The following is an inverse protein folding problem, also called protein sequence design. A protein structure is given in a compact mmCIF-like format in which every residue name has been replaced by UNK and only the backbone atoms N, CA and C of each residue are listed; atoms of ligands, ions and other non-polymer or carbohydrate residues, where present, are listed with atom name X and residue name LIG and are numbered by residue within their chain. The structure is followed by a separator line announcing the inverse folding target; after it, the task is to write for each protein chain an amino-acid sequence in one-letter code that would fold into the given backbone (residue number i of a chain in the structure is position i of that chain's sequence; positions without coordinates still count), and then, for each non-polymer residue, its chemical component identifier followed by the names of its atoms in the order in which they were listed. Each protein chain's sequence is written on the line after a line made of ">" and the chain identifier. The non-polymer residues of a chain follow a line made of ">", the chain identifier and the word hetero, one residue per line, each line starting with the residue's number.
data_IF_775882357307
#
_entry.id   IF_775882357307
#
_cell.length_a   1.000
_cell.length_b   1.000
_cell.length_c   1.000
_cell.angle_alpha   90.00
_cell.angle_beta   90.00
_cell.angle_gamma   90.00
#
_symmetry.space_group_name_H-M   'P 1'
#
loop_
_entity.id
_entity.type
_entity.pdbx_description
1 polymer ?
#
# COMPACT_ATOMS: atom_id res chain seq x y z
N UNK A 1 1.31 -13.79 -17.74
CA UNK A 1 1.84 -13.55 -16.56
C UNK A 1 3.65 -13.67 -16.03
N UNK A 2 3.75 -15.16 -16.33
CA UNK A 2 5.27 -15.53 -16.31
C UNK A 2 6.36 -15.22 -17.82
N UNK A 3 5.57 -14.33 -18.81
CA UNK A 3 6.64 -14.37 -19.90
C UNK A 3 6.41 -13.48 -19.85
N UNK A 4 6.28 -12.30 -19.08
CA UNK A 4 6.51 -10.87 -18.86
C UNK A 4 7.41 -10.87 -17.78
N UNK A 5 7.67 -11.80 -16.78
CA UNK A 5 8.64 -11.61 -16.18
C UNK A 5 10.40 -12.37 -16.85
N UNK A 6 10.13 -13.53 -17.26
CA UNK A 6 11.10 -13.85 -18.17
C UNK A 6 11.42 -12.76 -19.36
N UNK A 7 10.57 -11.44 -19.93
CA UNK A 7 11.21 -10.44 -20.60
C UNK A 7 11.96 -9.41 -19.77
N UNK A 8 11.65 -9.27 -18.46
CA UNK A 8 12.06 -8.62 -17.69
C UNK A 8 13.09 -8.54 -17.19
N UNK A 9 13.35 -10.21 -16.46
CA UNK A 9 14.48 -10.90 -15.99
C UNK A 9 15.91 -10.43 -17.06
N UNK A 10 15.32 -11.09 -18.82
CA UNK A 10 16.21 -10.93 -19.42
C UNK A 10 16.80 -9.39 -19.75
N UNK A 11 16.08 -8.24 -19.81
CA UNK A 11 16.36 -7.11 -19.84
C UNK A 11 17.50 -7.03 -18.70
N UNK A 12 17.13 -7.28 -17.65
CA UNK A 12 18.36 -7.39 -16.63
C UNK A 12 19.52 -7.89 -16.66
N UNK A 13 20.00 -9.16 -16.98
CA UNK A 13 20.66 -10.09 -17.31
C UNK A 13 20.37 -11.37 -16.60
N UNK A 14 19.54 -11.48 -15.89
CA UNK A 14 19.48 -11.97 -14.51
C UNK A 14 17.90 -12.99 -14.76
N UNK A 15 18.15 -14.08 -13.97
CA UNK A 15 17.26 -15.34 -13.98
C UNK A 15 15.99 -14.89 -12.98
N UNK A 16 14.15 -15.27 -13.67
CA UNK A 16 13.55 -14.91 -13.13
C UNK A 16 13.30 -15.21 -11.32
N UNK A 17 13.85 -16.21 -10.69
CA UNK A 17 14.00 -16.19 -9.25
C UNK A 17 14.39 -15.03 -8.83
N UNK A 18 15.59 -14.79 -8.98
CA UNK A 18 16.53 -13.77 -8.72
C UNK A 18 15.67 -12.47 -8.85
N UNK A 19 15.11 -12.14 -10.11
CA UNK A 19 14.12 -10.99 -10.45
C UNK A 19 12.92 -10.52 -9.11
N UNK A 20 12.91 -12.13 -8.71
CA UNK A 20 11.71 -12.10 -7.51
C UNK A 20 12.43 -11.31 -6.67
N UNK A 21 13.46 -12.43 -5.92
CA UNK A 21 14.25 -11.88 -4.52
C UNK A 21 14.27 -10.80 -4.67
N UNK A 22 14.61 -9.76 -5.83
CA UNK A 22 14.94 -8.61 -5.80
C UNK A 22 13.56 -7.58 -5.49
N UNK A 23 12.64 -8.05 -5.86
CA UNK A 23 11.21 -7.40 -5.88
C UNK A 23 10.78 -7.85 -4.90
N UNK A 24 10.92 -8.75 -4.00
CA UNK A 24 10.52 -9.33 -2.82
C UNK A 24 11.61 -8.48 -1.70
N UNK A 25 12.75 -8.31 -1.71
CA UNK A 25 13.78 -7.22 -0.96
C UNK A 25 12.79 -6.02 -1.29
N UNK A 26 12.76 -5.21 -2.26
CA UNK A 26 12.39 -3.74 -2.54
C UNK A 26 11.06 -3.57 -2.06
N UNK A 27 10.16 -4.46 -1.91
CA UNK A 27 8.97 -4.80 -0.97
C UNK A 27 9.54 -4.81 0.79
N UNK A 28 10.17 -4.99 0.99
CA UNK A 28 9.80 -5.61 2.75
C UNK A 28 11.18 -4.28 2.46
N UNK A 29 11.65 -3.69 2.02
CA UNK A 29 12.28 -2.73 1.98
C UNK A 29 11.80 -0.79 2.27
N UNK A 30 10.07 -0.98 1.97
CA UNK A 30 9.16 0.02 1.53
C UNK A 30 9.22 0.36 2.93
N UNK A 31 9.07 1.47 3.22
CA UNK A 31 8.85 2.07 4.79
C UNK A 31 7.35 1.92 5.16
N UNK A 32 6.71 1.16 6.11
CA UNK A 32 5.70 0.94 6.62
C UNK A 32 4.41 2.02 6.56
N UNK A 33 3.45 2.42 6.04
CA UNK A 33 2.82 3.01 5.76
C UNK A 33 2.51 3.41 6.87
N UNK A 34 2.18 3.77 7.77
CA UNK A 34 2.37 4.58 9.31
C UNK A 34 3.99 5.64 8.60
N UNK A 35 5.07 4.94 8.72
CA UNK A 35 5.76 5.61 8.36
C UNK A 35 6.03 6.99 7.17
N UNK A 36 5.25 6.73 6.08
CA UNK A 36 4.63 7.73 5.23
C UNK A 36 3.52 8.64 5.58
N UNK A 37 2.57 8.12 6.40
CA UNK A 37 1.60 8.87 7.09
C UNK A 37 1.87 10.24 8.08
N UNK A 38 3.37 9.44 9.16
CA UNK A 38 4.10 10.29 10.16
C UNK A 38 4.79 11.50 8.89
N UNK A 39 5.36 11.54 7.68
CA UNK A 39 5.85 11.88 6.81
C UNK A 39 5.23 12.95 6.35
N UNK A 40 3.62 12.18 6.17
CA UNK A 40 2.68 13.43 5.28
C UNK A 40 2.18 14.58 6.49
N UNK A 41 1.96 13.84 7.68
CA UNK A 41 1.33 14.54 9.01
C UNK A 41 2.06 15.79 9.00
N UNK A 42 3.16 16.17 8.74
CA UNK A 42 3.83 17.11 8.90
C UNK A 42 3.18 18.35 8.76
N UNK A 43 1.96 18.37 7.98
CA UNK A 43 1.53 19.72 7.65
C UNK A 43 0.37 19.59 8.59
N UNK A 44 0.65 20.30 9.76
CA UNK A 44 -1.01 20.49 10.67
C UNK A 44 -2.33 20.18 9.84
N UNK A 45 -3.13 19.61 9.68
CA UNK A 45 -4.40 20.09 9.17
C UNK A 45 -5.26 19.82 10.14
N UNK A 46 -5.64 21.01 9.82
CA UNK A 46 -7.19 21.20 11.24
C UNK A 46 -8.40 20.37 11.08
N UNK A 47 -8.25 19.68 10.18
CA UNK A 47 -9.36 18.46 10.15
C UNK A 47 -8.37 16.84 10.94
N UNK A 48 -8.88 16.74 12.29
CA UNK A 48 -9.00 15.68 13.11
C UNK A 48 -9.33 14.29 12.59
N UNK A 49 -8.42 12.73 12.63
CA UNK A 49 -8.65 11.55 12.16
C UNK A 49 -10.16 11.20 12.62
N UNK A 50 -10.32 11.80 13.48
CA UNK A 50 -11.84 11.18 14.44
C UNK A 50 -12.65 11.90 13.31
N UNK A 51 -13.17 13.35 12.82
CA UNK A 51 -13.79 14.02 11.97
C UNK A 51 -13.65 12.80 10.56
N UNK A 52 -12.46 13.17 10.01
CA UNK A 52 -12.54 12.03 8.73
C UNK A 52 -12.66 10.57 9.11
N UNK A 53 -13.06 9.71 10.12
CA UNK A 53 -13.73 8.75 10.40
C UNK A 53 -15.61 8.17 10.48
N UNK A 54 -15.73 9.69 11.01
CA UNK A 54 -17.04 9.88 11.28
C UNK A 54 -17.65 10.02 9.69
N UNK A 55 -16.47 11.26 9.07
CA UNK A 55 -17.59 11.86 7.95
C UNK A 55 -17.32 10.09 7.03
N UNK A 56 -16.43 8.96 7.10
CA UNK A 56 -16.32 7.95 6.12
C UNK A 56 -17.36 7.29 6.68
N UNK A 57 -17.64 6.94 7.47
CA UNK A 57 -18.65 6.52 8.41
C UNK A 57 -19.91 6.86 7.94
N UNK A 58 -20.42 7.92 7.64
CA UNK A 58 -21.81 8.54 7.26
C UNK A 58 -21.69 8.27 5.91
N UNK A 59 -20.73 8.74 4.76
CA UNK A 59 -20.51 7.98 3.57
C UNK A 59 -21.05 6.31 3.71
N UNK A 60 -20.25 5.78 4.26
CA UNK A 60 -20.67 4.60 3.55
C UNK A 60 -21.79 3.84 4.21
N UNK A 61 -22.89 4.58 5.35
CA UNK A 61 -23.74 4.01 5.73
C UNK A 61 -23.93 3.03 6.93
N UNK A 62 -24.77 2.74 7.28
CA UNK A 62 -24.68 1.20 7.74
C UNK A 62 -24.19 0.11 7.47
N UNK A 63 -23.24 -0.33 8.11
CA UNK A 63 -22.81 -1.95 7.72
C UNK A 63 -23.82 -2.82 7.29
N UNK A 64 -23.99 -3.73 6.40
CA UNK A 64 -25.04 -4.43 5.77
C UNK A 64 -25.40 -5.56 6.28
N UNK A 65 -24.75 -5.64 7.83
CA UNK A 65 -24.33 -6.30 8.88
C UNK A 65 -24.53 -6.34 10.08
N UNK A 66 -24.70 -5.20 10.48
CA UNK A 66 -24.91 -4.86 11.92
C UNK A 66 -25.92 -5.00 12.79
N UNK A 67 -27.16 -6.03 12.54
CA UNK A 67 -28.03 -6.19 13.13
C UNK A 67 -28.49 -7.96 13.05
N UNK A 68 -27.08 -8.67 12.88
CA UNK A 68 -27.85 -9.99 13.24
C UNK A 68 -26.77 -10.50 14.81
#
# INVERSE_FOLDING_TARGET
>A
MYAALVRRAAAEGITVPELLRRQAARLAARPPVSHWLARAGRRPSEISTAEVLAALDEWRGEWPHAGR
#
